data_IF_234758376982
#
_entry.id   IF_234758376982
#
_cell.length_a   1.000
_cell.length_b   1.000
_cell.length_c   1.000
_cell.angle_alpha   90.00
_cell.angle_beta   90.00
_cell.angle_gamma   90.00
#
_symmetry.space_group_name_H-M   'P 1'
#
loop_
_entity.id
_entity.type
_entity.pdbx_description
1 polymer ?
#
# COMPACT_ATOMS: atom_id res chain seq x y z
N UNK A 1 -2.43 26.41 -65.70
CA UNK A 1 -1.94 26.82 -64.35
C UNK A 1 -3.11 26.44 -63.30
N UNK A 2 -2.82 25.66 -62.66
CA UNK A 2 -3.31 25.06 -61.35
C UNK A 2 -2.54 25.66 -60.01
N UNK A 3 -2.66 26.44 -59.36
CA UNK A 3 -2.58 26.87 -58.40
C UNK A 3 -2.78 25.76 -57.10
N UNK A 4 -1.74 25.25 -56.71
CA UNK A 4 -1.71 24.64 -55.49
C UNK A 4 -1.42 25.51 -54.00
N UNK A 5 -2.92 25.42 -53.42
CA UNK A 5 -3.37 25.74 -52.44
C UNK A 5 -2.78 25.30 -51.77
N UNK A 6 -1.05 25.10 -50.64
CA UNK A 6 -1.12 24.84 -49.50
C UNK A 6 -1.60 24.91 -48.54
N UNK A 7 -2.20 24.18 -47.85
CA UNK A 7 -3.10 24.56 -46.92
C UNK A 7 -1.83 24.81 -45.67
N UNK A 8 -2.21 25.87 -45.02
CA UNK A 8 -1.42 26.05 -43.98
C UNK A 8 -1.67 25.21 -42.71
N UNK A 9 -1.06 23.90 -42.39
CA UNK A 9 -1.12 23.84 -41.35
C UNK A 9 -1.09 24.54 -40.28
N UNK A 10 -2.35 24.83 -39.30
CA UNK A 10 -2.73 25.79 -38.59
C UNK A 10 -1.54 25.18 -37.30
N UNK A 11 -0.11 26.03 -36.84
CA UNK A 11 0.67 25.50 -35.95
C UNK A 11 -0.05 25.58 -34.52
N UNK A 12 -0.77 25.17 -34.68
CA UNK A 12 -1.52 24.36 -33.26
C UNK A 12 -0.38 24.37 -32.13
N UNK A 13 -0.79 25.02 -30.93
CA UNK A 13 -0.22 24.29 -29.96
C UNK A 13 0.30 22.84 -29.51
N UNK A 14 1.21 22.43 -29.02
CA UNK A 14 0.93 20.99 -28.95
C UNK A 14 1.75 20.66 -27.30
N UNK A 15 1.09 20.61 -26.56
CA UNK A 15 1.66 19.77 -25.05
C UNK A 15 2.58 19.14 -25.36
N UNK A 16 3.56 19.02 -24.12
CA UNK A 16 4.95 17.75 -24.26
C UNK A 16 3.88 16.52 -24.53
N UNK A 17 3.00 16.11 -23.74
CA UNK A 17 2.32 14.64 -24.23
C UNK A 17 2.42 14.06 -25.67
N UNK A 18 1.94 15.54 -26.62
CA UNK A 18 1.34 14.82 -27.69
C UNK A 18 2.92 14.56 -28.54
N UNK A 19 4.10 15.07 -27.97
CA UNK A 19 5.60 15.31 -28.96
C UNK A 19 5.85 13.85 -28.62
N UNK A 20 5.88 13.35 -27.36
CA UNK A 20 6.49 12.16 -26.82
C UNK A 20 5.97 11.90 -25.00
N UNK A 21 5.74 10.80 -24.96
CA UNK A 21 5.60 10.42 -23.38
C UNK A 21 6.26 9.17 -23.29
N UNK A 22 7.52 9.24 -22.17
CA UNK A 22 8.18 8.22 -22.01
C UNK A 22 7.92 7.08 -21.20
N UNK A 23 7.50 6.15 -22.07
CA UNK A 23 6.30 5.36 -21.61
C UNK A 23 7.16 4.22 -20.96
N UNK A 24 7.83 3.85 -21.45
CA UNK A 24 9.03 2.47 -20.86
C UNK A 24 9.64 3.21 -19.37
N UNK A 25 10.17 4.39 -19.53
CA UNK A 25 11.01 4.82 -17.97
C UNK A 25 9.95 5.38 -17.00
N UNK A 26 8.60 5.90 -17.51
CA UNK A 26 7.10 5.75 -16.25
C UNK A 26 6.76 4.76 -16.14
N UNK A 27 6.45 3.44 -16.59
CA UNK A 27 6.49 2.18 -16.10
C UNK A 27 7.91 1.97 -15.14
N UNK A 28 8.90 1.54 -15.47
CA UNK A 28 10.22 1.12 -14.48
C UNK A 28 10.27 1.80 -13.50
N UNK A 29 9.65 3.01 -13.05
CA UNK A 29 9.41 3.68 -12.08
C UNK A 29 7.89 3.43 -11.60
N UNK A 30 6.91 3.04 -12.18
CA UNK A 30 5.86 2.50 -11.65
C UNK A 30 6.15 1.42 -11.15
N UNK A 31 6.63 0.42 -11.72
CA UNK A 31 7.27 -0.86 -11.08
C UNK A 31 8.21 -1.09 -9.83
N UNK A 32 8.65 -0.07 -9.34
CA UNK A 32 9.68 0.13 -8.55
C UNK A 32 8.98 0.90 -7.02
N UNK A 33 7.79 1.77 -7.46
CA UNK A 33 7.06 2.28 -6.65
C UNK A 33 5.59 1.49 -6.09
N UNK A 34 5.34 0.36 -7.14
CA UNK A 34 4.56 -0.65 -6.93
C UNK A 34 5.15 -1.90 -5.97
N UNK A 35 6.45 -1.93 -5.98
CA UNK A 35 7.01 -2.76 -5.34
C UNK A 35 7.15 -3.14 -4.15
N UNK A 36 6.98 -2.14 -3.08
CA UNK A 36 6.91 -2.10 -1.52
C UNK A 36 6.15 -1.08 -1.50
N UNK A 37 5.86 -1.03 -0.01
CA UNK A 37 4.86 -0.13 0.51
C UNK A 37 5.41 1.11 1.09
N UNK A 38 6.86 1.05 1.36
CA UNK A 38 7.52 2.18 1.98
C UNK A 38 8.17 3.26 0.65
N UNK A 39 7.98 2.64 -0.80
CA UNK A 39 7.63 3.69 -1.59
C UNK A 39 6.48 4.78 -1.67
N UNK A 40 5.61 4.49 -1.10
CA UNK A 40 4.30 4.90 -1.01
C UNK A 40 4.01 6.33 -0.02
N UNK A 41 3.43 7.31 -0.82
CA UNK A 41 3.29 8.54 -0.18
C UNK A 41 2.81 8.01 0.95
N UNK A 42 2.95 8.80 2.39
CA UNK A 42 2.44 9.17 3.56
C UNK A 42 0.32 9.34 3.33
N UNK A 43 0.10 10.02 2.76
CA UNK A 43 -1.19 10.26 2.05
C UNK A 43 -1.60 9.14 1.91
N UNK A 44 -1.46 8.39 0.96
CA UNK A 44 -1.64 6.71 0.40
C UNK A 44 -2.04 6.00 1.33
N UNK A 45 -1.38 6.04 2.63
CA UNK A 45 -1.22 5.38 4.04
C UNK A 45 -2.42 5.86 4.84
N UNK A 46 -3.45 6.77 4.64
CA UNK A 46 -4.14 7.90 5.44
C UNK A 46 -5.18 6.51 5.77
N UNK A 47 -5.71 5.87 4.02
CA UNK A 47 -6.58 4.82 3.71
C UNK A 47 -6.18 3.67 2.95
N UNK A 48 -6.88 2.80 2.81
CA UNK A 48 -6.59 1.50 1.63
C UNK A 48 -7.43 1.94 1.17
N UNK A 49 -7.11 2.19 -0.50
CA UNK A 49 -8.01 2.80 -1.35
C UNK A 49 -7.77 1.62 -2.68
N UNK A 50 -8.68 0.41 -2.70
CA UNK A 50 -7.75 -1.01 -3.26
C UNK A 50 -7.73 -0.76 -4.57
N UNK A 51 -8.02 -0.06 -5.46
CA UNK A 51 -8.10 0.38 -7.12
C UNK A 51 -7.01 1.81 -7.07
N UNK A 52 -6.19 2.17 -5.66
CA UNK A 52 -5.52 3.06 -6.00
C UNK A 52 -4.45 3.09 -7.02
N UNK A 53 -4.22 4.58 -7.54
CA UNK A 53 -3.30 4.12 -9.07
C UNK A 53 -2.11 4.33 -8.38
N UNK A 54 -0.88 4.27 -9.43
CA UNK A 54 0.37 4.55 -8.75
C UNK A 54 0.44 6.00 -8.85
N UNK A 55 0.92 6.98 -7.99
CA UNK A 55 1.33 8.42 -7.64
C UNK A 55 2.31 8.91 -9.28
N UNK A 56 3.68 7.85 -9.13
CA UNK A 56 4.34 8.45 -9.96
C UNK A 56 3.84 8.41 -11.40
N UNK A 57 3.15 7.32 -12.06
CA UNK A 57 2.25 7.74 -13.41
C UNK A 57 1.66 9.28 -13.35
N UNK A 58 0.70 9.45 -12.71
CA UNK A 58 -0.52 10.48 -12.56
C UNK A 58 0.56 11.85 -12.59
N UNK A 59 1.84 11.63 -11.93
CA UNK A 59 2.85 12.71 -11.82
C UNK A 59 3.03 13.12 -13.00
N UNK A 60 3.79 11.93 -13.55
CA UNK A 60 4.83 12.08 -15.31
C UNK A 60 3.06 12.83 -16.43
N UNK A 61 2.15 12.38 -15.87
CA UNK A 61 1.04 12.85 -16.95
C UNK A 61 0.73 14.38 -16.59
N UNK A 62 0.60 14.22 -15.31
CA UNK A 62 0.32 15.88 -15.03
C UNK A 62 1.31 16.64 -15.66
N UNK A 63 2.62 16.60 -15.48
CA UNK A 63 3.74 17.44 -15.60
C UNK A 63 3.55 17.28 -17.70
N UNK A 64 3.49 16.28 -18.42
CA UNK A 64 3.74 16.01 -19.50
C UNK A 64 2.29 17.11 -20.35
N UNK A 65 1.26 17.18 -19.49
CA UNK A 65 -0.43 17.45 -20.11
C UNK A 65 -0.47 19.29 -19.68
N UNK A 66 0.37 19.81 -18.43
CA UNK A 66 0.12 20.90 -17.80
C UNK A 66 1.14 21.96 -18.48
N UNK A 67 2.34 21.16 -18.54
CA UNK A 67 3.21 22.47 -18.89
C UNK A 67 3.57 22.79 -19.81
N UNK A 68 3.39 24.01 -19.87
CA UNK A 68 3.48 24.72 -21.52
C UNK A 68 5.03 24.57 -22.31
N UNK A 69 6.15 24.78 -21.37
CA UNK A 69 7.30 24.42 -22.27
C UNK A 69 8.00 23.75 -21.46
N UNK A 70 8.17 22.62 -22.20
CA UNK A 70 8.78 21.67 -21.69
C UNK A 70 10.62 21.96 -21.11
N UNK A 71 11.04 22.63 -21.89
CA UNK A 71 12.19 23.13 -22.23
C UNK A 71 13.12 23.91 -21.05
N UNK A 72 11.34 25.03 -20.02
CA UNK A 72 11.69 26.04 -19.21
C UNK A 72 11.54 25.45 -17.95
N UNK A 73 11.73 23.85 -17.75
CA UNK A 73 11.55 23.16 -15.98
C UNK A 73 13.01 23.61 -15.86
N UNK A 74 13.38 24.48 -14.34
CA UNK A 74 14.77 24.55 -13.73
C UNK A 74 14.12 23.07 -12.68
N UNK A 75 15.11 22.19 -12.60
CA UNK A 75 15.28 20.71 -11.54
C UNK A 75 16.31 21.58 -10.97
N UNK A 76 16.56 22.01 -9.63
CA UNK A 76 17.42 21.92 -8.67
C UNK A 76 17.83 20.32 -8.30
N UNK A 77 18.30 19.76 -8.71
CA UNK A 77 18.80 18.45 -8.62
C UNK A 77 20.05 18.70 -7.34
N UNK A 78 19.68 18.18 -5.78
CA UNK A 78 20.42 18.49 -4.60
C UNK A 78 21.81 17.40 -4.88
N UNK A 79 22.54 17.17 -4.95
CA UNK A 79 23.37 16.36 -5.54
C UNK A 79 23.78 15.24 -6.55
N UNK A 80 23.29 15.57 -7.68
CA UNK A 80 23.08 14.79 -8.99
C UNK A 80 24.62 15.05 -9.64
N UNK A 81 25.75 13.80 -9.90
CA UNK A 81 26.67 14.15 -10.42
C UNK A 81 26.55 14.98 -11.82
N UNK A 82 26.77 16.05 -11.94
CA UNK A 82 26.51 17.23 -13.64
C UNK A 82 27.27 16.20 -14.54
N UNK A 83 28.40 15.12 -14.30
CA UNK A 83 28.75 14.44 -15.27
C UNK A 83 27.56 13.22 -15.85
N UNK A 84 26.95 13.00 -15.07
CA UNK A 84 25.80 11.76 -15.51
C UNK A 84 24.68 12.59 -16.57
N UNK A 85 23.74 14.29 -16.31
CA UNK A 85 23.18 14.28 -16.60
C UNK A 85 23.65 14.77 -18.12
N UNK A 86 25.14 15.02 -18.71
CA UNK A 86 25.85 15.52 -19.72
C UNK A 86 26.10 14.45 -20.81
N UNK A 87 25.87 13.04 -20.31
CA UNK A 87 25.55 12.13 -21.42
C UNK A 87 24.43 12.02 -22.24
N UNK A 88 23.27 12.15 -21.50
CA UNK A 88 22.12 12.15 -22.67
C UNK A 88 21.43 13.60 -23.09
N UNK A 89 22.62 15.00 -22.93
CA UNK A 89 22.36 16.20 -23.37
C UNK A 89 22.02 16.52 -24.89
N UNK A 90 21.79 15.65 -26.17
CA UNK A 90 21.97 16.13 -27.08
C UNK A 90 20.70 16.30 -27.83
N UNK A 91 19.08 15.80 -27.39
CA UNK A 91 17.91 16.01 -28.26
C UNK A 91 16.98 16.18 -27.32
N UNK A 92 17.32 15.56 -25.89
CA UNK A 92 15.91 15.51 -24.96
C UNK A 92 15.59 16.58 -24.19
N UNK A 93 14.17 16.89 -24.12
CA UNK A 93 13.60 17.93 -23.23
C UNK A 93 14.08 17.99 -21.54
N UNK A 94 14.24 19.30 -20.54
CA UNK A 94 14.33 18.94 -19.53
C UNK A 94 13.59 18.36 -19.17
N UNK A 95 12.47 18.13 -19.73
CA UNK A 95 11.05 17.16 -18.27
C UNK A 95 11.52 15.82 -19.07
N UNK A 96 12.02 15.76 -19.95
CA UNK A 96 12.35 13.86 -20.21
C UNK A 96 13.63 13.50 -19.73
N UNK A 97 14.33 15.04 -19.32
CA UNK A 97 16.05 14.61 -18.74
C UNK A 97 15.22 14.52 -17.12
N UNK A 98 14.51 15.30 -16.65
CA UNK A 98 14.00 14.81 -15.19
C UNK A 98 13.50 13.21 -14.80
N UNK A 99 12.78 12.71 -15.58
CA UNK A 99 12.35 11.54 -15.93
C UNK A 99 13.07 11.12 -16.31
N UNK A 100 14.07 10.63 -17.04
CA UNK A 100 15.10 9.64 -17.05
C UNK A 100 16.06 10.03 -15.64
N UNK A 101 16.45 11.34 -15.00
CA UNK A 101 17.36 11.09 -14.00
C UNK A 101 17.10 10.22 -12.54
N UNK A 102 15.32 10.10 -12.09
CA UNK A 102 14.98 8.99 -11.31
C UNK A 102 15.86 7.26 -11.11
N UNK A 103 16.66 7.74 -9.74
CA UNK A 103 17.39 6.72 -9.59
C UNK A 103 16.39 5.35 -9.11
N UNK A 104 16.13 4.21 -9.38
CA UNK A 104 15.48 2.80 -9.39
C UNK A 104 15.95 2.56 -7.61
N UNK A 105 17.04 2.71 -7.74
CA UNK A 105 17.78 1.57 -6.72
C UNK A 105 17.78 2.57 -5.35
N UNK A 106 17.36 4.00 -5.44
CA UNK A 106 16.87 4.63 -4.22
C UNK A 106 15.49 5.37 -4.21
N UNK A 107 14.78 4.64 -3.05
CA UNK A 107 13.44 4.86 -3.28
C UNK A 107 13.12 6.15 -2.98
N UNK A 108 13.48 7.35 -2.73
CA UNK A 108 13.85 8.83 -2.45
C UNK A 108 13.92 9.15 -3.79
N UNK A 109 14.84 9.31 -4.68
CA UNK A 109 14.70 9.43 -5.80
C UNK A 109 13.10 9.54 -7.30
N UNK A 110 12.34 8.95 -6.74
CA UNK A 110 11.08 8.94 -6.84
C UNK A 110 10.28 10.24 -6.64
N UNK A 111 10.96 11.41 -4.96
CA UNK A 111 10.52 12.77 -4.69
C UNK A 111 10.82 13.62 -5.57
N UNK A 112 11.82 13.63 -6.58
CA UNK A 112 12.57 14.70 -7.34
C UNK A 112 11.19 14.99 -8.49
N UNK A 113 10.61 14.02 -9.23
CA UNK A 113 9.19 14.18 -9.79
C UNK A 113 8.26 15.71 -8.86
N UNK A 114 8.50 15.74 -7.57
CA UNK A 114 7.70 17.25 -7.32
C UNK A 114 8.70 18.24 -7.37
N UNK A 115 9.19 18.89 -8.29
CA UNK A 115 10.25 19.99 -8.35
C UNK A 115 9.19 20.86 -7.57
N UNK A 116 9.76 21.97 -6.80
CA UNK A 116 9.44 22.85 -6.00
C UNK A 116 9.22 24.40 -7.12
N UNK A 117 9.67 24.04 -8.43
CA UNK A 117 10.11 24.95 -9.59
C UNK A 117 9.21 24.75 -10.77
N UNK A 118 8.14 23.48 -10.63
CA UNK A 118 7.34 23.76 -11.77
C UNK A 118 6.05 23.80 -10.64
N UNK A 119 5.35 25.46 -11.43
CA UNK A 119 4.51 26.06 -10.84
C UNK A 119 3.13 25.94 -11.80
N UNK A 120 2.51 25.25 -11.44
CA UNK A 120 0.89 25.29 -12.73
C UNK A 120 -0.24 25.50 -12.21
N UNK A 121 -0.26 27.47 -11.14
CA UNK A 121 -1.22 27.58 -10.66
C UNK A 121 -2.30 28.44 -11.07
N UNK A 122 -1.63 28.51 -12.47
CA UNK A 122 -2.62 28.94 -13.74
C UNK A 122 -3.52 27.65 -14.44
N UNK A 123 -3.18 26.35 -13.81
CA UNK A 123 -4.01 25.03 -14.60
C UNK A 123 -4.94 24.90 -13.67
N UNK A 124 -5.56 24.09 -14.39
CA UNK A 124 -7.02 23.68 -13.40
C UNK A 124 -7.58 21.89 -14.10
N UNK A 125 -7.49 20.98 -13.20
CA UNK A 125 -7.81 19.47 -13.42
C UNK A 125 -9.14 18.75 -12.61
N UNK A 126 -9.39 18.24 -13.80
CA UNK A 126 -10.94 17.82 -13.44
C UNK A 126 -10.84 16.14 -13.70
N UNK A 127 -11.09 15.51 -12.35
CA UNK A 127 -10.90 14.16 -12.19
C UNK A 127 -13.00 13.80 -12.06
N UNK A 128 -13.41 13.01 -12.88
CA UNK A 128 -14.79 12.81 -12.76
C UNK A 128 -15.13 11.26 -12.29
N UNK A 129 -13.94 10.65 -11.96
CA UNK A 129 -13.99 9.39 -11.10
C UNK A 129 -12.82 9.24 -10.15
N UNK A 130 -12.56 10.28 -9.49
CA UNK A 130 -11.47 10.18 -8.66
C UNK A 130 -11.16 9.23 -7.91
N UNK A 131 -12.11 8.55 -7.30
CA UNK A 131 -11.66 7.26 -6.69
C UNK A 131 -10.93 7.61 -5.33
N UNK A 132 -9.65 7.21 -5.39
CA UNK A 132 -8.82 7.64 -4.29
C UNK A 132 -8.19 8.46 -4.56
N UNK A 133 -8.11 9.62 -5.18
CA UNK A 133 -7.95 10.96 -5.32
C UNK A 133 -6.14 11.38 -6.16
N UNK A 134 -5.63 9.96 -6.68
CA UNK A 134 -4.35 10.27 -6.80
C UNK A 134 -4.07 11.21 -8.15
N UNK A 135 -5.15 11.11 -8.92
CA UNK A 135 -4.95 12.44 -10.25
C UNK A 135 -4.66 13.80 -9.40
N UNK A 136 -5.69 13.94 -7.89
CA UNK A 136 -5.90 15.50 -7.61
C UNK A 136 -4.80 15.27 -6.91
N UNK A 137 -4.28 14.57 -5.67
CA UNK A 137 -2.82 14.58 -5.25
C UNK A 137 -1.84 15.14 -6.13
N UNK A 138 -1.48 14.45 -7.08
CA UNK A 138 -0.55 14.45 -7.61
C UNK A 138 -0.30 16.01 -8.19
N UNK A 139 -1.77 16.40 -8.77
CA UNK A 139 -1.59 17.40 -9.64
C UNK A 139 -1.53 18.59 -8.83
N UNK A 140 -2.25 19.16 -7.74
CA UNK A 140 -2.29 19.99 -6.71
C UNK A 140 -1.05 20.18 -5.98
N UNK A 141 0.06 18.97 -6.04
CA UNK A 141 1.42 19.40 -5.28
C UNK A 141 2.28 20.20 -6.22
N UNK A 142 1.85 20.58 -7.45
CA UNK A 142 2.30 21.37 -8.30
C UNK A 142 1.70 22.51 -8.31
N UNK A 143 0.73 22.69 -7.84
CA UNK A 143 -0.18 23.63 -7.22
C UNK A 143 -1.92 24.36 -8.46
N UNK A 144 -2.00 23.38 -9.19
CA UNK A 144 -2.65 23.60 -10.13
C UNK A 144 -4.77 22.74 -9.27
N UNK A 145 -5.17 24.02 -9.78
CA UNK A 145 -6.69 23.95 -9.02
C UNK A 145 -7.45 22.90 -9.37
N UNK A 146 -7.53 22.23 -8.82
CA UNK A 146 -8.26 20.71 -8.65
C UNK A 146 -9.73 20.17 -8.09
N UNK A 147 -10.13 19.47 -9.39
CA UNK A 147 -11.85 19.38 -9.14
C UNK A 147 -12.23 18.09 -9.10
N UNK A 148 -12.62 17.22 -8.20
CA UNK A 148 -13.05 15.92 -8.40
C UNK A 148 -14.21 15.49 -8.25
N UNK A 149 -14.61 14.65 -9.26
CA UNK A 149 -16.14 13.95 -8.76
C UNK A 149 -15.80 12.52 -8.47
N UNK A 150 -16.71 12.02 -8.04
CA UNK A 150 -17.27 10.52 -7.52
C UNK A 150 -18.50 9.97 -6.72
N UNK A 151 -19.11 9.07 -7.30
CA UNK A 151 -20.42 8.61 -7.08
C UNK A 151 -20.06 7.80 -5.59
N UNK A 152 -19.09 7.54 -5.32
CA UNK A 152 -18.82 6.78 -3.82
C UNK A 152 -18.68 8.25 -2.72
N UNK A 153 -19.56 8.43 -1.41
CA UNK A 153 -19.21 8.97 -1.00
C UNK A 153 -17.79 8.81 -0.22
N UNK A 154 -17.22 7.82 0.23
CA UNK A 154 -16.24 7.36 1.10
C UNK A 154 -14.90 7.76 0.06
N UNK A 155 -15.02 7.73 -1.02
CA UNK A 155 -14.15 8.21 -2.09
C UNK A 155 -13.73 10.02 -2.07
N UNK A 156 -15.11 10.51 -1.92
CA UNK A 156 -15.19 12.33 -1.47
C UNK A 156 -14.30 12.33 -0.14
N UNK A 157 -14.92 11.67 0.38
CA UNK A 157 -14.52 11.50 2.25
C UNK A 157 -12.85 11.88 1.95
N UNK A 158 -12.87 10.85 1.69
CA UNK A 158 -10.78 10.04 1.98
C UNK A 158 -9.88 11.68 1.18
N UNK A 159 -10.49 11.13 -0.25
CA UNK A 159 -9.76 12.62 -1.43
C UNK A 159 -9.64 13.78 -0.64
N UNK A 160 -10.69 14.28 0.21
CA UNK A 160 -10.98 15.36 0.77
C UNK A 160 -9.78 15.75 1.94
N UNK A 161 -10.02 14.73 2.36
CA UNK A 161 -8.93 14.47 3.98
C UNK A 161 -7.86 14.41 3.83
N UNK A 162 -7.42 13.64 2.15
CA UNK A 162 -6.29 14.16 1.74
C UNK A 162 -5.72 14.64 1.73
N UNK A 163 -6.28 15.57 0.57
CA UNK A 163 -6.00 16.85 0.20
C UNK A 163 -5.47 18.19 1.64
N UNK A 164 -6.41 17.72 2.68
CA UNK A 164 -6.47 19.00 3.42
C UNK A 164 -5.50 18.33 4.46
N UNK A 165 -4.92 17.65 4.62
CA UNK A 165 -3.89 16.56 5.46
C UNK A 165 -2.20 17.57 5.74
N UNK A 166 -2.18 18.21 4.48
CA UNK A 166 -1.19 19.46 4.66
C UNK A 166 -0.95 20.69 5.81
N UNK A 167 -2.31 20.95 5.62
CA UNK A 167 -2.75 22.15 6.61
C UNK A 167 -3.03 21.90 7.62
N UNK A 168 -3.18 20.54 8.06
CA UNK A 168 -3.88 19.80 9.52
C UNK A 168 -2.86 20.49 10.58
N UNK A 169 -3.04 20.86 11.81
CA UNK A 169 -2.26 21.29 12.81
C UNK A 169 -2.16 19.67 13.70
N UNK A 170 -1.17 19.42 13.96
CA UNK A 170 -0.63 18.05 14.54
C UNK A 170 -1.21 17.91 15.71
N UNK A 171 -0.31 18.98 16.70
CA UNK A 171 -1.55 19.43 18.15
C UNK A 171 -3.10 19.16 18.40
N UNK A 172 -3.36 19.71 17.50
CA UNK A 172 -4.94 19.83 17.06
C UNK A 172 -5.41 18.22 16.96
N UNK A 173 -4.73 17.59 15.93
CA UNK A 173 -5.07 15.89 15.71
C UNK A 173 -4.73 15.09 16.76
N UNK A 174 -3.63 15.56 17.41
CA UNK A 174 -3.54 14.66 18.42
C UNK A 174 -4.81 14.84 19.59
N UNK A 175 -4.99 16.27 20.05
CA UNK A 175 -5.83 16.15 21.07
C UNK A 175 -7.42 16.09 20.64
N UNK A 176 -7.82 15.89 19.87
CA UNK A 176 -9.02 15.56 18.90
C UNK A 176 -9.37 13.71 19.00
N UNK A 177 -7.59 13.16 18.61
CA UNK A 177 -7.86 11.61 19.16
C UNK A 177 -7.74 11.09 20.31
N UNK A 178 -7.29 12.24 20.96
CA UNK A 178 -7.09 11.51 22.71
C UNK A 178 -8.55 12.02 23.17
N UNK A 179 -9.56 12.94 22.82
CA UNK A 179 -10.80 13.24 23.21
C UNK A 179 -11.44 12.09 22.34
N UNK A 180 -11.41 11.71 21.52
CA UNK A 180 -12.47 10.42 21.32
C UNK A 180 -11.91 9.20 21.62
N UNK A 181 -10.52 8.79 21.83
CA UNK A 181 -10.10 7.67 22.73
C UNK A 181 -10.32 7.57 24.19
N UNK A 182 -10.08 8.69 24.73
CA UNK A 182 -10.87 8.76 25.76
C UNK A 182 -12.19 8.56 26.07
N UNK A 183 -13.73 9.18 25.36
CA UNK A 183 -14.61 8.95 24.93
C UNK A 183 -15.29 7.63 24.91
N UNK A 184 -14.53 6.60 24.17
CA UNK A 184 -14.88 5.26 23.97
C UNK A 184 -14.11 4.26 24.21
N UNK A 185 -12.88 4.40 24.74
CA UNK A 185 -11.88 3.21 25.28
C UNK A 185 -12.64 2.19 26.18
N UNK A 186 -12.84 2.81 27.19
CA UNK A 186 -13.73 1.90 28.45
C UNK A 186 -15.19 1.08 27.84
N UNK A 187 -15.87 1.75 26.86
CA UNK A 187 -16.61 0.44 26.27
C UNK A 187 -15.92 -0.61 25.06
N UNK A 188 -15.02 0.23 24.58
CA UNK A 188 -14.54 -0.54 23.25
C UNK A 188 -13.77 -1.71 23.99
N UNK A 189 -12.60 -1.58 24.98
CA UNK A 189 -11.94 -2.48 25.87
C UNK A 189 -12.67 -3.80 26.29
N UNK A 190 -13.63 -3.92 26.98
CA UNK A 190 -14.94 -4.75 26.99
C UNK A 190 -14.86 -5.67 25.81
N UNK A 191 -15.00 -5.74 25.17
CA UNK A 191 -15.31 -6.39 23.20
C UNK A 191 -13.64 -7.18 23.01
N UNK A 192 -12.73 -6.21 23.66
CA UNK A 192 -11.34 -6.80 23.67
C UNK A 192 -10.54 -7.46 24.44
N UNK A 193 -11.07 -8.19 25.43
CA UNK A 193 -10.61 -8.40 26.91
C UNK A 193 -11.49 -10.10 26.71
N UNK A 194 -10.51 -10.84 27.69
CA UNK A 194 -10.96 -12.12 27.88
C UNK A 194 -9.88 -12.66 28.89
N UNK A 195 -10.76 -13.80 29.65
CA UNK A 195 -9.79 -14.28 31.06
C UNK A 195 -8.93 -14.79 30.32
N UNK A 196 -7.67 -14.36 31.14
CA UNK A 196 -6.28 -14.92 31.28
C UNK A 196 -5.88 -16.32 31.00
N UNK A 197 -5.27 -16.25 30.11
CA UNK A 197 -5.47 -17.85 29.06
C UNK A 197 -4.80 -18.99 30.13
N UNK A 198 -3.96 -17.96 31.09
CA UNK A 198 -2.88 -18.76 31.94
C UNK A 198 -3.58 -19.00 33.39
N UNK A 199 -4.75 -18.70 33.43
CA UNK A 199 -5.70 -19.12 34.63
C UNK A 199 -5.40 -18.14 36.00
N UNK A 200 -4.78 -16.93 35.63
CA UNK A 200 -4.78 -15.86 36.68
C UNK A 200 -6.20 -15.36 36.73
N UNK A 201 -6.50 -14.95 38.09
CA UNK A 201 -7.73 -13.88 38.58
C UNK A 201 -7.43 -12.98 37.96
N UNK A 202 -7.17 -12.25 36.14
CA UNK A 202 -7.48 -11.01 35.67
C UNK A 202 -7.78 -11.22 34.43
N UNK A 203 -8.02 -10.28 33.98
CA UNK A 203 -9.00 -10.61 32.00
C UNK A 203 -7.16 -9.86 31.26
N UNK A 204 -7.25 -10.86 30.59
CA UNK A 204 -6.16 -10.09 29.19
C UNK A 204 -7.07 -9.56 28.23
N UNK A 205 -5.89 -8.43 27.57
CA UNK A 205 -6.60 -7.76 26.25
C UNK A 205 -6.07 -8.70 24.92
N UNK A 206 -7.10 -9.27 24.14
CA UNK A 206 -6.90 -9.91 22.91
C UNK A 206 -6.17 -9.12 21.98
N UNK A 207 -5.21 -9.34 21.64
CA UNK A 207 -3.84 -8.60 20.68
C UNK A 207 -4.46 -9.50 19.36
N UNK A 208 -4.90 -10.73 19.17
CA UNK A 208 -5.00 -11.28 18.04
C UNK A 208 -6.36 -12.69 18.12
N UNK A 209 -6.99 -11.74 16.83
CA UNK A 209 -7.77 -13.08 16.60
C UNK A 209 -7.54 -13.88 15.36
N UNK A 210 -7.86 -15.44 15.33
CA UNK A 210 -7.68 -16.14 14.27
C UNK A 210 -8.48 -16.72 14.41
N UNK A 211 -9.17 -16.56 13.25
CA UNK A 211 -10.91 -17.42 12.72
C UNK A 211 -10.29 -18.44 11.86
N UNK A 212 -10.99 -19.76 12.61
CA UNK A 212 -10.28 -21.13 11.66
C UNK A 212 -11.94 -21.47 11.33
N UNK A 213 -12.27 -22.20 9.91
CA UNK A 213 -13.14 -22.76 9.87
C UNK A 213 -13.30 -24.33 10.03
N UNK A 214 -13.86 -24.69 10.60
CA UNK A 214 -14.53 -26.30 11.16
C UNK A 214 -15.37 -26.89 10.34
N UNK A 215 -15.53 -27.96 9.83
CA UNK A 215 -16.61 -28.64 9.47
C UNK A 215 -16.86 -29.96 10.69
N UNK A 216 -17.78 -30.73 10.42
CA UNK A 216 -17.80 -32.17 10.87
C UNK A 216 -17.89 -33.02 10.39
N UNK A 217 -16.80 -33.83 10.04
CA UNK A 217 -16.71 -35.20 9.74
C UNK A 217 -17.45 -36.34 9.19
N UNK A 218 -17.69 -36.21 7.95
CA UNK A 218 -19.11 -37.21 7.43
C UNK A 218 -19.13 -38.58 7.89
N UNK A 219 -18.10 -39.16 8.60
CA UNK A 219 -17.71 -40.65 8.67
C UNK A 219 -18.23 -40.97 10.52
N UNK A 220 -17.67 -40.02 11.30
CA UNK A 220 -17.66 -40.35 12.51
C UNK A 220 -18.40 -38.81 13.67
N UNK A 221 -18.54 -37.91 13.02
CA UNK A 221 -19.41 -36.23 12.89
C UNK A 221 -18.43 -35.61 13.94
N UNK A 222 -17.15 -35.63 14.25
CA UNK A 222 -16.48 -35.19 14.83
C UNK A 222 -15.90 -34.14 14.33
N UNK A 223 -15.84 -32.95 14.71
CA UNK A 223 -15.15 -31.66 13.95
C UNK A 223 -13.53 -31.06 13.96
N UNK A 224 -13.81 -30.72 12.55
CA UNK A 224 -12.37 -30.67 11.90
C UNK A 224 -11.74 -29.53 11.44
N UNK A 225 -11.04 -29.05 12.70
CA UNK A 225 -10.62 -27.36 12.39
C UNK A 225 -9.89 -27.32 11.03
N UNK A 226 -9.74 -26.71 10.20
CA UNK A 226 -9.70 -26.70 8.77
C UNK A 226 -8.24 -25.89 8.66
N UNK A 227 -7.07 -26.17 9.39
CA UNK A 227 -5.49 -25.55 9.70
C UNK A 227 -4.87 -26.86 8.45
N UNK A 228 -4.33 -25.95 7.68
CA UNK A 228 -2.83 -26.07 6.66
C UNK A 228 -1.99 -26.47 7.68
N UNK A 229 -1.35 -26.09 8.59
CA UNK A 229 -0.81 -26.33 9.44
C UNK A 229 -0.73 -25.22 10.85
N UNK A 230 -0.51 -25.49 12.00
CA UNK A 230 -0.91 -25.38 13.51
C UNK A 230 -0.06 -24.15 13.43
N UNK A 231 1.00 -23.56 12.71
CA UNK A 231 1.85 -22.41 12.78
C UNK A 231 0.77 -21.21 13.14
N UNK A 232 1.04 -20.50 14.07
CA UNK A 232 -0.27 -19.32 14.03
C UNK A 232 0.43 -18.19 13.71
N UNK A 233 1.91 -18.03 14.36
CA UNK A 233 2.15 -16.51 13.70
C UNK A 233 3.96 -17.11 14.26
N UNK A 234 5.21 -16.40 13.52
CA UNK A 234 6.68 -16.38 13.85
C UNK A 234 6.49 -15.68 15.13
N UNK A 235 7.79 -15.49 15.50
CA UNK A 235 7.92 -15.53 16.78
C UNK A 235 8.54 -13.80 16.61
N UNK A 236 8.42 -13.00 17.13
CA UNK A 236 9.55 -11.42 16.67
C UNK A 236 10.48 -11.22 18.03
N UNK A 237 11.04 -9.93 18.01
CA UNK A 237 11.96 -9.40 19.02
C UNK A 237 12.80 -10.50 19.71
N UNK A 238 12.59 -10.83 21.07
CA UNK A 238 12.99 -12.10 21.50
C UNK A 238 13.38 -13.29 21.05
N UNK A 239 11.77 -13.65 21.00
CA UNK A 239 11.53 -14.53 20.33
C UNK A 239 11.66 -14.87 18.62
N UNK A 240 12.77 -14.77 18.36
CA UNK A 240 12.81 -14.27 16.90
C UNK A 240 13.41 -16.08 16.41
N UNK A 241 13.06 -16.29 15.34
CA UNK A 241 13.25 -17.84 15.21
C UNK A 241 12.53 -19.21 15.63
N UNK A 242 11.28 -18.77 16.31
CA UNK A 242 10.59 -19.29 17.35
C UNK A 242 9.28 -19.34 16.46
N UNK A 243 8.18 -19.98 16.75
CA UNK A 243 6.71 -20.12 16.31
C UNK A 243 6.17 -20.01 17.28
N UNK A 244 4.73 -19.38 16.99
CA UNK A 244 4.03 -19.67 17.81
C UNK A 244 3.02 -21.02 17.53
N UNK A 245 2.69 -21.88 18.04
CA UNK A 245 1.63 -23.13 17.70
C UNK A 245 0.25 -23.12 18.51
N UNK A 246 -0.29 -23.88 17.44
CA UNK A 246 -1.86 -23.95 18.14
C UNK A 246 -1.76 -25.61 18.66
N UNK A 247 -2.30 -26.15 19.12
CA UNK A 247 -2.33 -27.48 19.81
C UNK A 247 -4.02 -27.84 19.54
N UNK A 248 -3.87 -29.19 18.84
CA UNK A 248 -4.70 -29.12 18.08
C UNK A 248 -5.58 -30.67 19.66
N UNK A 249 -5.07 -30.71 20.54
CA UNK A 249 -5.64 -31.27 21.79
C UNK A 249 -6.31 -30.66 22.87
N UNK A 250 -5.82 -29.25 23.12
CA UNK A 250 -6.10 -28.90 24.05
C UNK A 250 -6.13 -27.31 23.74
N UNK A 251 -6.15 -26.93 22.67
CA UNK A 251 -6.36 -25.57 22.19
C UNK A 251 -5.64 -24.12 22.46
N UNK A 252 -4.41 -24.44 23.24
CA UNK A 252 -3.11 -23.95 23.72
C UNK A 252 -2.28 -23.39 22.72
N UNK A 253 -1.62 -22.37 22.51
CA UNK A 253 -1.07 -21.26 22.07
C UNK A 253 0.71 -21.51 22.30
N UNK A 254 1.41 -22.17 22.36
CA UNK A 254 2.69 -22.16 23.11
C UNK A 254 3.98 -21.95 21.86
N UNK A 255 5.16 -21.90 22.38
CA UNK A 255 6.50 -21.23 21.45
C UNK A 255 6.98 -22.61 21.52
N UNK A 256 7.59 -22.74 19.86
CA UNK A 256 8.54 -23.91 19.65
C UNK A 256 9.62 -23.34 18.53
N UNK A 257 10.85 -23.77 18.75
CA UNK A 257 12.15 -23.52 17.78
C UNK A 257 12.00 -23.75 16.18
N UNK A 258 11.20 -25.14 16.83
CA UNK A 258 11.15 -26.22 15.64
C UNK A 258 9.83 -26.07 15.18
N UNK A 259 9.17 -26.15 14.39
CA UNK A 259 7.88 -26.38 13.83
C UNK A 259 7.96 -27.89 12.82
N UNK A 260 9.38 -28.25 12.09
CA UNK A 260 8.93 -29.63 10.77
C UNK A 260 9.40 -30.87 11.83
N UNK A 261 9.94 -30.03 12.93
CA UNK A 261 10.06 -31.89 13.99
C UNK A 261 8.38 -31.72 14.95
N UNK A 262 8.50 -32.89 15.24
CA UNK A 262 7.71 -33.04 16.43
C UNK A 262 7.85 -32.29 17.87
N UNK A 263 6.54 -31.82 18.01
CA UNK A 263 6.61 -30.88 19.45
C UNK A 263 5.60 -31.07 19.89
N UNK A 264 5.94 -31.28 21.44
CA UNK A 264 5.26 -31.99 22.49
C UNK A 264 4.63 -30.62 23.12
N UNK A 265 3.37 -30.22 23.24
CA UNK A 265 2.58 -28.86 23.81
C UNK A 265 2.86 -29.12 25.41
N UNK A 266 2.98 -27.83 25.51
CA UNK A 266 3.13 -27.74 27.09
C UNK A 266 2.28 -27.52 28.09
N UNK A 267 1.02 -27.51 27.53
CA UNK A 267 0.01 -27.88 28.59
C UNK A 267 -0.94 -29.09 28.71
N UNK A 268 -0.87 -29.97 27.51
CA UNK A 268 -1.18 -31.44 27.69
C UNK A 268 -0.39 -32.42 27.23
N UNK A 269 0.52 -32.18 27.19
CA UNK A 269 1.77 -33.35 26.55
C UNK A 269 1.64 -33.63 25.31
N UNK A 270 0.20 -33.02 24.74
CA UNK A 270 0.05 -33.85 23.12
C UNK A 270 1.70 -33.54 22.09
N UNK A 271 1.84 -34.82 21.70
CA UNK A 271 2.87 -34.87 20.62
C UNK A 271 2.29 -34.57 19.42
N UNK A 272 3.03 -33.32 18.29
CA UNK A 272 2.01 -33.30 17.04
C UNK A 272 3.15 -32.54 16.15
N UNK A 273 3.17 -32.58 15.36
CA UNK A 273 4.22 -31.85 13.93
C UNK A 273 3.19 -30.82 13.91
N UNK A 274 3.76 -29.64 14.00
CA UNK A 274 3.37 -27.90 13.71
C UNK A 274 3.37 -28.21 12.34
N UNK A 275 3.97 -27.72 11.46
CA UNK A 275 4.06 -27.96 10.16
C UNK A 275 2.68 -28.98 9.58
N UNK A 276 2.26 -29.99 10.20
CA UNK A 276 1.42 -30.86 9.39
C UNK A 276 -0.05 -30.46 10.01
N UNK A 277 -0.66 -29.97 9.52
CA UNK A 277 -2.41 -29.62 9.81
C UNK A 277 -2.90 -30.63 9.42
N UNK A 278 -4.68 -31.13 9.55
CA UNK A 278 -5.39 -32.02 8.85
C UNK A 278 -6.03 -31.54 7.37
N UNK A 279 -5.50 -30.48 6.77
CA UNK A 279 -5.57 -29.91 5.57
C UNK A 279 -4.56 -30.39 4.66
N UNK A 280 -4.43 -31.28 3.54
CA UNK A 280 -3.79 -31.31 2.38
C UNK A 280 -3.75 -30.53 1.74
N UNK A 281 -2.17 -30.28 0.41
CA UNK A 281 -2.35 -29.18 -0.71
C UNK A 281 -3.81 -29.40 -1.64
N UNK A 282 -4.32 -30.94 -1.77
CA UNK A 282 -5.39 -30.28 -2.37
C UNK A 282 -6.87 -30.13 -2.30
N UNK A 283 -6.54 -29.56 -1.05
CA UNK A 283 -8.18 -29.49 -0.05
C UNK A 283 -9.07 -30.45 0.25
N UNK A 284 -8.47 -31.82 0.27
CA UNK A 284 -8.77 -32.46 1.24
C UNK A 284 -8.31 -32.60 2.63
N UNK A 285 -9.35 -32.80 3.31
CA UNK A 285 -9.07 -32.83 5.02
C UNK A 285 -8.91 -34.33 5.58
N UNK A 286 -8.61 -34.44 6.61
CA UNK A 286 -8.12 -35.70 7.00
C UNK A 286 -8.64 -35.85 8.68
N UNK A 287 -9.83 -36.13 9.12
CA UNK A 287 -9.92 -36.68 10.46
C UNK A 287 -9.18 -37.39 11.29
N UNK A 288 -9.04 -36.54 12.53
CA UNK A 288 -7.98 -36.99 13.52
C UNK A 288 -8.71 -38.55 13.93
N UNK A 289 -10.20 -38.16 14.16
CA UNK A 289 -10.70 -39.62 15.20
C UNK A 289 -10.78 -40.67 13.86
N UNK A 290 -11.46 -40.61 12.67
CA UNK A 290 -11.36 -41.76 12.21
C UNK A 290 -10.61 -42.30 11.00
N UNK A 291 -9.66 -41.21 10.60
CA UNK A 291 -8.90 -41.61 9.66
C UNK A 291 -9.27 -41.11 8.02
N UNK A 292 -10.54 -40.72 8.08
CA UNK A 292 -11.40 -40.73 6.92
C UNK A 292 -10.74 -38.92 6.00
N UNK A 293 -10.29 -39.42 4.73
CA UNK A 293 -9.80 -38.47 3.78
C UNK A 293 -11.01 -38.08 3.49
#
# INVERSE_FOLDING_TARGET
MSQDTQHDEDERFRYPIERGFPIERVNDIAAKEGSSKMHYRPTSMMHKWWARRLGCVFRAISLYTLVDDPDQITVDYPDADKDTLTDFADESSELEQLINAVDLSDPESLWPLYTKDVQLEDKSVLDPFMGGGTTLMEASRFGADVTGVDLNPVAWFVTKKELEAGETDIDDLESAFEAVSDAVEAELRSYYQRSCPNGHNHDADVMYEFWIRELDCISCGSTVPLFKDYRVAAGRYENKGSYHVYCPECESVFLTDDAQSESVCTECSHSFTPSKGPVSRGGYYTSQDCGLK
#
